data_IF_445816770136
#
_entry.id   IF_445816770136
#
_cell.length_a   1.000
_cell.length_b   1.000
_cell.length_c   1.000
_cell.angle_alpha   90.00
_cell.angle_beta   90.00
_cell.angle_gamma   90.00
#
_symmetry.space_group_name_H-M   'P 1'
#
loop_
_entity.id
_entity.type
_entity.pdbx_description
1 polymer ?
#
# COMPACT_ATOMS: atom_id res chain seq x y z
N UNK A 1 45.55 -24.09 -27.80
CA UNK A 1 44.16 -24.13 -27.55
C UNK A 1 43.20 -23.40 -26.84
N UNK A 2 43.97 -22.34 -26.04
CA UNK A 2 42.90 -21.46 -25.68
C UNK A 2 42.48 -19.83 -25.79
N UNK A 3 43.17 -19.69 -26.50
CA UNK A 3 43.14 -18.30 -27.80
C UNK A 3 41.62 -18.37 -28.21
N UNK A 4 41.08 -19.30 -28.73
CA UNK A 4 39.93 -19.17 -28.85
C UNK A 4 38.66 -19.73 -27.97
N UNK A 5 38.94 -19.96 -26.69
CA UNK A 5 38.38 -20.12 -25.71
C UNK A 5 38.16 -18.94 -24.67
N UNK A 6 38.77 -17.93 -24.99
CA UNK A 6 38.97 -16.42 -24.46
C UNK A 6 38.04 -15.27 -26.07
N UNK A 7 38.07 -15.91 -27.17
CA UNK A 7 37.67 -15.10 -28.09
C UNK A 7 35.77 -15.62 -27.97
N UNK A 8 35.62 -16.73 -27.61
CA UNK A 8 34.54 -17.45 -27.14
C UNK A 8 33.97 -16.67 -26.13
N UNK A 9 34.41 -16.70 -25.20
CA UNK A 9 34.15 -15.91 -23.73
C UNK A 9 33.69 -14.60 -23.87
N UNK A 10 34.16 -13.97 -24.98
CA UNK A 10 34.10 -12.51 -25.16
C UNK A 10 32.57 -12.66 -26.24
N UNK A 11 32.95 -13.13 -27.30
CA UNK A 11 31.90 -13.25 -28.38
C UNK A 11 30.44 -13.79 -28.02
N UNK A 12 30.27 -14.97 -26.92
CA UNK A 12 29.29 -15.27 -26.69
C UNK A 12 28.47 -14.80 -24.95
N UNK A 13 29.52 -13.69 -24.65
CA UNK A 13 28.84 -12.99 -23.32
C UNK A 13 28.01 -12.12 -23.94
N UNK A 14 26.78 -11.83 -22.51
CA UNK A 14 25.99 -10.52 -22.87
C UNK A 14 27.08 -9.76 -22.21
N UNK A 15 26.45 -8.39 -21.88
CA UNK A 15 27.07 -7.11 -22.07
C UNK A 15 27.12 -7.16 -19.94
N UNK A 16 26.08 -7.75 -19.15
CA UNK A 16 26.14 -8.02 -17.93
C UNK A 16 27.06 -9.19 -17.43
N UNK A 17 27.18 -10.49 -18.14
CA UNK A 17 28.14 -11.13 -17.93
C UNK A 17 29.73 -10.50 -18.15
N UNK A 18 30.30 -9.75 -18.97
CA UNK A 18 31.01 -8.86 -19.43
C UNK A 18 31.42 -7.75 -18.06
N UNK A 19 30.33 -6.83 -17.63
CA UNK A 19 30.31 -6.42 -16.81
C UNK A 19 30.78 -6.97 -15.43
N UNK A 20 29.83 -8.40 -14.90
CA UNK A 20 30.33 -9.14 -13.63
C UNK A 20 32.37 -9.45 -14.28
N UNK A 21 32.33 -9.64 -15.57
CA UNK A 21 34.14 -10.27 -15.55
C UNK A 21 34.68 -9.23 -14.86
N UNK A 22 34.63 -7.38 -15.77
CA UNK A 22 35.29 -7.01 -15.24
C UNK A 22 35.10 -6.86 -13.77
N UNK A 23 34.14 -6.69 -13.04
CA UNK A 23 34.18 -6.18 -11.79
C UNK A 23 34.81 -7.91 -11.19
N UNK A 24 34.65 -8.96 -11.23
CA UNK A 24 35.64 -9.45 -10.43
C UNK A 24 37.01 -9.32 -10.37
N UNK A 25 37.92 -8.75 -11.80
CA UNK A 25 38.96 -8.43 -12.13
C UNK A 25 39.51 -7.43 -11.16
N UNK A 26 38.15 -6.08 -11.05
CA UNK A 26 38.43 -5.21 -10.61
C UNK A 26 38.83 -5.32 -8.90
N UNK A 27 38.00 -6.34 -8.42
CA UNK A 27 37.55 -6.42 -6.71
C UNK A 27 38.98 -7.45 -6.66
N UNK A 28 39.62 -8.20 -7.38
CA UNK A 28 40.51 -8.96 -7.00
C UNK A 28 41.98 -7.94 -6.94
N UNK A 29 41.89 -7.00 -8.32
CA UNK A 29 43.08 -6.07 -8.04
C UNK A 29 43.41 -5.15 -6.91
N UNK A 30 42.40 -5.17 -5.62
CA UNK A 30 42.46 -4.30 -4.70
C UNK A 30 42.26 -2.76 -5.29
N UNK A 31 41.28 -2.30 -6.11
CA UNK A 31 41.25 -1.09 -7.20
C UNK A 31 39.50 -0.74 -5.87
N UNK A 32 40.33 0.01 -5.33
CA UNK A 32 38.86 1.05 -4.31
C UNK A 32 38.25 1.67 -4.71
N UNK A 33 36.82 1.68 -4.61
CA UNK A 33 35.82 2.44 -4.44
C UNK A 33 35.23 3.23 -5.80
N UNK A 34 36.06 3.11 -6.90
CA UNK A 34 35.78 4.00 -7.96
C UNK A 34 35.37 2.88 -9.26
N UNK A 35 33.81 2.89 -8.83
CA UNK A 35 33.04 2.11 -9.58
C UNK A 35 32.81 2.98 -11.28
N UNK A 36 33.48 1.71 -11.80
CA UNK A 36 33.69 2.41 -13.44
C UNK A 36 32.12 1.82 -13.75
N UNK A 37 31.59 3.06 -14.07
CA UNK A 37 29.84 3.18 -14.78
C UNK A 37 29.93 2.70 -16.01
N UNK A 38 29.65 1.40 -15.78
CA UNK A 38 29.71 1.10 -17.49
C UNK A 38 28.16 0.95 -17.93
N UNK A 39 27.42 2.01 -17.50
CA UNK A 39 25.82 2.64 -17.86
C UNK A 39 25.86 2.77 -19.20
N UNK A 40 26.80 3.23 -19.65
CA UNK A 40 26.92 3.84 -21.09
C UNK A 40 27.94 3.24 -21.87
N UNK A 41 28.42 1.87 -21.60
CA UNK A 41 29.52 1.40 -22.33
C UNK A 41 28.52 0.10 -22.98
N UNK A 42 28.90 0.18 -24.72
CA UNK A 42 28.53 -0.71 -25.50
C UNK A 42 28.66 -2.46 -24.99
N UNK A 43 28.33 -3.57 -25.67
CA UNK A 43 29.56 -4.51 -25.87
C UNK A 43 30.52 -4.15 -25.97
N UNK A 44 31.47 -3.63 -27.11
CA UNK A 44 32.37 -3.39 -27.80
C UNK A 44 33.58 -2.76 -26.80
N UNK A 45 33.15 -2.16 -26.03
CA UNK A 45 33.81 -0.93 -24.85
C UNK A 45 33.95 -1.90 -23.67
N UNK A 46 33.32 -2.61 -23.72
CA UNK A 46 33.02 -4.01 -22.39
C UNK A 46 34.16 -4.89 -22.70
N UNK A 47 34.31 -5.46 -23.99
CA UNK A 47 34.99 -5.93 -24.08
C UNK A 47 36.81 -6.16 -24.33
N UNK A 48 36.68 -4.80 -24.70
CA UNK A 48 37.97 -4.06 -24.90
C UNK A 48 38.67 -3.98 -23.50
N UNK A 49 37.52 -3.27 -22.75
CA UNK A 49 38.05 -2.99 -20.61
C UNK A 49 38.43 -4.66 -20.53
N UNK A 50 37.04 -5.78 -20.60
CA UNK A 50 38.14 -6.98 -19.66
C UNK A 50 39.17 -7.37 -20.59
N UNK A 51 39.51 -7.32 -21.76
CA UNK A 51 41.01 -7.35 -22.40
C UNK A 51 41.99 -6.64 -21.79
N UNK A 52 41.81 -5.32 -21.47
CA UNK A 52 42.86 -4.90 -20.89
C UNK A 52 43.00 -5.53 -19.04
N UNK A 53 42.07 -5.09 -18.89
CA UNK A 53 42.24 -6.37 -17.28
C UNK A 53 42.84 -7.26 -17.31
N UNK A 54 42.69 -8.41 -18.19
CA UNK A 54 43.26 -9.74 -18.42
C UNK A 54 44.62 -9.55 -18.37
N UNK A 55 44.84 -8.71 -19.86
CA UNK A 55 46.40 -8.07 -20.25
C UNK A 55 47.31 -8.05 -18.57
N UNK A 56 46.53 -7.09 -18.31
CA UNK A 56 47.45 -6.60 -16.74
C UNK A 56 47.69 -7.86 -15.87
N UNK A 57 46.07 -8.15 -16.09
CA UNK A 57 46.88 -9.42 -14.70
C UNK A 57 47.43 -10.55 -14.72
N UNK A 58 47.61 -10.95 -16.17
CA UNK A 58 48.33 -12.45 -16.24
C UNK A 58 49.69 -11.76 -17.44
N UNK A 59 49.97 -10.46 -17.16
CA UNK A 59 51.05 -9.94 -17.84
C UNK A 59 51.34 -10.30 -19.40
N UNK A 60 50.15 -10.43 -20.28
CA UNK A 60 50.19 -11.22 -21.53
C UNK A 60 50.47 -9.30 -22.37
N UNK A 61 51.01 -9.58 -23.54
CA UNK A 61 50.94 -8.70 -24.15
C UNK A 61 49.70 -8.53 -25.07
N UNK A 62 48.52 -6.78 -25.39
CA UNK A 62 48.00 -6.85 -25.54
C UNK A 62 47.55 -7.81 -26.96
N UNK A 63 48.83 -7.48 -27.94
CA UNK A 63 48.71 -7.92 -29.42
C UNK A 63 48.35 -9.36 -29.37
N UNK A 64 49.21 -10.23 -28.53
CA UNK A 64 49.10 -11.56 -28.04
C UNK A 64 48.18 -11.69 -27.70
N UNK A 65 46.97 -11.72 -26.89
CA UNK A 65 45.80 -11.96 -26.80
C UNK A 65 44.43 -11.65 -28.16
N UNK A 66 45.70 -10.65 -29.37
CA UNK A 66 44.57 -9.75 -30.19
C UNK A 66 44.49 -11.11 -31.16
N UNK A 67 45.84 -11.68 -31.44
CA UNK A 67 46.28 -12.65 -32.62
C UNK A 67 46.26 -13.53 -32.24
N UNK A 68 46.32 -14.23 -30.70
CA UNK A 68 46.02 -15.53 -30.72
C UNK A 68 47.82 -15.85 -30.61
N UNK A 69 48.80 -15.28 -30.20
CA UNK A 69 50.41 -15.63 -30.28
C UNK A 69 50.59 -15.78 -29.16
N UNK A 70 50.32 -16.40 -28.16
CA UNK A 70 50.31 -16.99 -27.18
C UNK A 70 51.31 -18.19 -26.63
N UNK A 71 52.21 -18.13 -25.72
CA UNK A 71 53.04 -19.55 -25.40
C UNK A 71 52.39 -20.56 -24.61
N UNK A 72 53.03 -21.77 -24.26
CA UNK A 72 52.39 -22.41 -23.84
C UNK A 72 51.58 -22.42 -22.46
N UNK A 73 52.63 -21.66 -21.73
CA UNK A 73 52.34 -21.12 -20.23
C UNK A 73 50.98 -19.64 -20.71
N UNK A 74 51.39 -19.36 -21.31
CA UNK A 74 50.34 -18.07 -21.58
C UNK A 74 48.93 -18.48 -21.76
N UNK A 75 48.90 -19.71 -22.59
CA UNK A 75 47.78 -20.57 -23.15
C UNK A 75 47.40 -21.22 -21.62
N UNK A 76 48.16 -21.00 -21.18
CA UNK A 76 47.60 -22.19 -19.55
C UNK A 76 47.13 -21.40 -19.02
N UNK A 77 47.96 -20.39 -18.18
CA UNK A 77 47.46 -19.06 -17.46
C UNK A 77 46.22 -18.57 -17.88
N UNK A 78 46.45 -18.12 -18.85
CA UNK A 78 44.74 -17.72 -19.30
C UNK A 78 43.83 -18.74 -19.35
N UNK A 79 44.05 -19.54 -19.35
CA UNK A 79 42.89 -20.93 -19.65
C UNK A 79 41.98 -21.06 -18.52
N UNK A 80 43.19 -21.05 -17.13
CA UNK A 80 42.73 -20.89 -16.02
C UNK A 80 42.29 -20.46 -15.32
N UNK A 81 42.70 -18.44 -15.65
CA UNK A 81 41.64 -17.30 -15.44
C UNK A 81 40.48 -17.31 -16.38
N UNK A 82 40.39 -18.05 -17.15
CA UNK A 82 38.88 -17.71 -17.79
C UNK A 82 38.20 -18.81 -16.71
N UNK A 83 38.54 -19.77 -16.74
CA UNK A 83 37.90 -21.00 -15.72
C UNK A 83 37.46 -20.40 -14.18
N UNK A 84 38.10 -20.16 -13.74
CA UNK A 84 38.12 -18.99 -13.03
C UNK A 84 37.13 -17.60 -12.66
N UNK A 85 37.33 -17.26 -13.82
CA UNK A 85 35.65 -15.78 -14.07
C UNK A 85 34.57 -16.44 -14.31
N UNK A 86 34.42 -17.54 -14.70
CA UNK A 86 33.27 -18.39 -15.18
C UNK A 86 32.43 -18.70 -14.08
N UNK A 87 33.31 -19.55 -12.99
CA UNK A 87 33.07 -20.24 -12.19
C UNK A 87 32.30 -19.36 -10.81
N UNK A 88 33.53 -18.30 -10.65
CA UNK A 88 33.26 -17.43 -9.88
C UNK A 88 31.83 -16.53 -9.98
N UNK A 89 31.41 -16.00 -11.57
CA UNK A 89 30.57 -15.25 -12.02
C UNK A 89 29.23 -16.00 -12.34
N UNK A 90 29.44 -17.77 -12.15
CA UNK A 90 28.43 -18.13 -11.88
C UNK A 90 27.85 -18.59 -10.44
N UNK A 91 28.64 -18.58 -9.53
CA UNK A 91 28.44 -18.75 -8.07
C UNK A 91 27.92 -17.72 -7.62
N UNK A 92 28.59 -16.06 -8.14
CA UNK A 92 27.39 -15.36 -7.91
C UNK A 92 26.09 -15.02 -8.27
N UNK A 93 25.98 -15.31 -9.53
CA UNK A 93 24.96 -15.13 -10.33
C UNK A 93 23.63 -16.28 -9.51
N UNK A 94 24.25 -17.35 -9.17
CA UNK A 94 23.36 -18.45 -8.49
C UNK A 94 22.48 -17.73 -7.08
N UNK A 95 23.55 -17.97 -6.37
CA UNK A 95 23.25 -17.04 -5.01
C UNK A 95 22.68 -15.68 -4.73
N UNK A 96 23.14 -15.29 -6.08
CA UNK A 96 22.04 -13.78 -6.13
C UNK A 96 20.60 -13.94 -6.41
N UNK A 97 20.34 -14.76 -7.12
CA UNK A 97 19.11 -15.25 -7.92
C UNK A 97 18.19 -15.68 -6.84
N UNK A 98 19.22 -16.62 -5.98
CA UNK A 98 18.00 -17.30 -4.85
C UNK A 98 17.82 -16.33 -4.10
N UNK A 99 18.39 -15.35 -3.66
CA UNK A 99 18.41 -13.98 -2.95
C UNK A 99 17.31 -13.11 -3.07
N UNK A 100 16.88 -12.76 -4.60
CA UNK A 100 16.25 -11.74 -5.34
C UNK A 100 15.15 -12.43 -5.67
N UNK A 101 14.85 -13.65 -5.96
CA UNK A 101 14.17 -14.30 -6.78
C UNK A 101 12.58 -14.08 -6.44
N UNK A 102 12.56 -13.66 -5.51
CA UNK A 102 10.77 -13.30 -4.29
C UNK A 102 10.55 -12.25 -4.99
N UNK A 103 11.17 -11.17 -5.78
CA UNK A 103 10.83 -9.61 -6.48
C UNK A 103 10.79 -10.00 -7.78
N UNK A 104 11.26 -11.31 -8.65
CA UNK A 104 10.92 -11.48 -9.73
C UNK A 104 9.13 -11.20 -9.97
N UNK A 105 8.62 -10.66 -11.08
CA UNK A 105 7.39 -10.66 -11.45
C UNK A 105 6.63 -9.98 -10.13
N UNK A 106 7.13 -9.60 -9.11
CA UNK A 106 6.50 -9.38 -7.83
C UNK A 106 5.78 -8.11 -7.83
N UNK A 107 5.36 -7.33 -8.22
CA UNK A 107 5.33 -6.09 -7.93
C UNK A 107 4.86 -5.11 -6.94
N UNK A 108 4.24 -6.16 -5.35
CA UNK A 108 4.19 -5.65 -4.35
C UNK A 108 5.35 -6.27 -3.31
N UNK A 109 6.35 -7.35 -3.79
CA UNK A 109 6.98 -7.57 -2.84
C UNK A 109 8.25 -6.29 -3.58
N UNK A 110 8.39 -6.60 -4.55
CA UNK A 110 9.51 -5.26 -5.11
C UNK A 110 9.20 -3.88 -4.47
N UNK A 111 8.06 -3.36 -4.07
CA UNK A 111 7.83 -2.24 -3.63
C UNK A 111 8.01 -1.89 -1.69
N UNK A 112 7.58 -3.10 -1.55
CA UNK A 112 8.00 -2.94 0.12
C UNK A 112 9.36 -3.20 0.19
N UNK A 113 10.35 -3.92 -0.34
CA UNK A 113 11.94 -4.36 -0.89
C UNK A 113 12.47 -2.80 -1.04
N UNK A 114 12.29 -1.83 -1.67
CA UNK A 114 12.81 -0.94 -2.09
C UNK A 114 12.09 0.19 -1.17
N UNK A 115 11.05 0.57 -0.08
CA UNK A 115 10.99 1.09 0.59
C UNK A 115 11.58 0.67 1.91
N UNK A 116 11.83 -0.63 2.37
CA UNK A 116 12.65 -1.19 3.59
C UNK A 116 14.11 -0.58 3.41
N UNK A 117 14.59 -1.22 2.04
CA UNK A 117 15.83 -0.67 1.94
C UNK A 117 16.32 1.19 1.55
N UNK A 118 15.60 1.67 1.37
CA UNK A 118 15.60 3.14 1.40
C UNK A 118 15.21 3.95 3.37
N UNK A 119 14.49 2.52 3.81
CA UNK A 119 14.99 3.11 5.36
C UNK A 119 16.02 2.67 6.06
N UNK A 120 16.43 1.75 5.46
CA UNK A 120 17.72 1.23 6.03
C UNK A 120 18.98 1.90 5.71
N UNK A 121 19.34 2.40 4.50
CA UNK A 121 20.19 3.43 4.21
C UNK A 121 19.94 4.92 4.94
N UNK A 122 18.87 5.12 4.81
CA UNK A 122 18.70 6.80 5.96
C UNK A 122 18.86 6.72 7.11
N UNK A 123 18.53 5.62 7.71
CA UNK A 123 18.19 5.47 9.32
C UNK A 123 19.90 5.00 9.56
N UNK A 124 20.82 3.97 9.13
CA UNK A 124 21.68 3.18 9.09
C UNK A 124 21.56 1.46 9.78
N UNK A 125 19.64 1.46 10.31
CA UNK A 125 19.36 0.30 10.94
C UNK A 125 18.87 -0.92 10.11
N UNK A 126 19.93 -1.65 10.23
CA UNK A 126 20.00 -3.23 9.50
C UNK A 126 19.06 -4.22 10.39
N UNK A 127 18.99 -3.86 11.76
CA UNK A 127 17.75 -4.63 12.69
C UNK A 127 16.23 -4.77 12.17
N UNK A 128 16.24 -6.02 11.47
CA UNK A 128 14.54 -6.07 11.35
C UNK A 128 13.98 -7.48 11.78
N UNK A 129 13.92 -7.28 13.07
CA UNK A 129 13.03 -8.68 13.74
C UNK A 129 11.56 -7.41 13.48
N UNK A 130 10.77 -8.38 13.27
CA UNK A 130 9.30 -8.12 13.45
C UNK A 130 8.85 -7.81 14.89
N UNK A 131 8.10 -6.49 15.30
CA UNK A 131 7.97 -5.10 13.98
C UNK A 131 8.79 -4.48 14.53
N UNK A 132 9.68 -3.89 12.97
CA UNK A 132 10.50 -2.71 12.90
C UNK A 132 9.87 -1.45 13.13
N UNK A 133 9.80 -1.46 15.07
CA UNK A 133 9.92 -0.05 15.12
C UNK A 133 10.26 1.08 15.68
N UNK A 134 11.36 1.00 14.92
CA UNK A 134 12.48 2.06 14.21
C UNK A 134 12.56 3.08 13.03
N UNK A 135 12.06 2.49 12.27
CA UNK A 135 10.95 2.81 11.00
C UNK A 135 9.78 3.62 11.41
N UNK A 136 10.02 4.99 11.18
CA UNK A 136 8.84 5.74 11.18
C UNK A 136 8.87 6.70 9.53
N UNK A 137 7.24 6.27 8.79
CA UNK A 137 7.23 7.32 7.66
C UNK A 137 5.96 8.25 7.68
N UNK A 138 5.51 8.30 8.94
CA UNK A 138 4.58 9.63 9.23
C UNK A 138 5.91 10.99 9.23
N UNK A 139 4.78 12.09 8.83
CA UNK A 139 5.93 13.32 8.82
C UNK A 139 5.81 13.68 10.06
N UNK A 140 7.38 13.54 10.42
CA UNK A 140 7.92 14.29 12.22
C UNK A 140 7.16 15.80 12.35
N UNK A 141 6.08 15.85 12.80
CA UNK A 141 5.88 17.32 13.59
C UNK A 141 7.15 17.62 14.11
N UNK A 142 7.61 19.19 13.74
CA UNK A 142 8.71 19.82 14.60
C UNK A 142 8.69 19.76 15.81
N UNK A 143 9.01 18.67 17.14
CA UNK A 143 8.59 19.03 18.23
C UNK A 143 9.33 17.28 19.07
N UNK A 144 10.51 17.56 18.90
CA UNK A 144 11.54 17.41 20.12
C UNK A 144 12.65 17.24 19.42
N UNK A 145 13.48 18.44 19.73
CA UNK A 145 15.15 18.64 20.09
C UNK A 145 15.35 17.79 18.61
N UNK A 146 15.52 18.27 17.31
CA UNK A 146 16.82 17.97 16.62
C UNK A 146 18.20 18.48 17.27
N UNK A 147 18.33 18.80 18.11
CA UNK A 147 19.57 18.62 18.90
C UNK A 147 19.97 17.87 19.76
N UNK A 148 19.20 16.99 19.80
CA UNK A 148 19.29 15.50 20.95
C UNK A 148 19.54 14.42 19.82
N UNK A 149 19.54 14.45 18.40
CA UNK A 149 19.32 13.51 17.42
C UNK A 149 20.50 13.96 16.66
N UNK A 150 21.25 15.22 17.16
CA UNK A 150 22.36 15.67 16.34
C UNK A 150 23.34 15.72 17.36
N UNK A 151 23.22 15.51 18.38
CA UNK A 151 24.29 14.88 19.52
C UNK A 151 25.21 14.09 19.43
N UNK A 152 24.92 13.46 18.06
CA UNK A 152 25.45 11.62 18.68
C UNK A 152 26.07 12.49 16.64
N UNK A 153 26.30 13.17 16.24
CA UNK A 153 27.07 13.87 14.97
C UNK A 153 27.62 14.55 15.07
N UNK A 154 28.58 14.18 16.33
CA UNK A 154 30.38 14.57 16.66
C UNK A 154 31.25 13.65 16.46
N UNK A 155 30.98 12.65 15.72
CA UNK A 155 32.23 11.72 15.37
C UNK A 155 32.39 12.15 14.34
N UNK A 156 33.47 12.26 13.83
CA UNK A 156 34.05 12.82 12.56
C UNK A 156 33.51 11.43 11.70
N UNK A 157 32.84 11.45 10.55
CA UNK A 157 33.02 10.78 9.34
C UNK A 157 33.43 8.97 9.43
N UNK A 158 32.55 8.74 10.40
CA UNK A 158 32.85 7.19 10.30
C UNK A 158 32.12 6.92 9.32
N UNK A 159 32.10 5.85 8.51
CA UNK A 159 31.13 5.40 7.21
C UNK A 159 30.26 4.45 7.53
N UNK A 160 28.93 4.99 7.69
CA UNK A 160 28.14 3.89 8.18
C UNK A 160 27.68 2.55 7.52
N UNK A 161 28.07 1.39 7.83
CA UNK A 161 27.83 -0.09 7.56
C UNK A 161 26.89 0.30 6.67
N UNK A 162 26.04 1.04 6.41
CA UNK A 162 25.25 0.90 5.11
C UNK A 162 25.70 1.86 4.11
N UNK A 163 26.77 2.45 3.96
CA UNK A 163 26.91 3.42 3.24
C UNK A 163 27.43 2.69 1.57
N UNK A 164 27.87 1.84 1.60
CA UNK A 164 27.74 1.47 0.41
C UNK A 164 26.19 0.30 -0.28
N UNK A 165 25.37 0.41 0.47
CA UNK A 165 23.84 0.42 0.19
C UNK A 165 23.03 1.52 -0.74
N UNK A 166 23.66 3.11 -0.21
CA UNK A 166 23.73 4.48 -0.69
C UNK A 166 23.15 4.30 -2.05
N UNK A 167 23.52 3.55 -3.33
CA UNK A 167 23.16 3.36 -4.53
C UNK A 167 21.17 3.07 -4.84
N UNK A 168 20.94 2.11 -4.05
CA UNK A 168 19.58 1.58 -3.97
C UNK A 168 18.54 3.01 -3.25
N UNK A 169 18.97 3.93 -2.61
CA UNK A 169 18.59 5.15 -2.00
C UNK A 169 17.53 5.79 -3.24
N UNK A 170 17.85 5.80 -4.13
CA UNK A 170 17.55 6.44 -5.34
C UNK A 170 16.22 5.92 -5.96
N UNK A 171 15.73 4.16 -5.82
CA UNK A 171 15.52 3.44 -6.77
C UNK A 171 13.75 4.03 -6.36
N UNK A 172 12.94 4.07 -6.91
CA UNK A 172 11.20 4.17 -7.00
C UNK A 172 10.51 3.08 -8.20
N UNK A 173 10.10 2.50 -8.03
CA UNK A 173 9.28 1.52 -8.22
C UNK A 173 7.94 1.56 -8.83
N UNK A 174 7.92 3.06 -8.52
CA UNK A 174 6.28 3.39 -9.34
C UNK A 174 6.69 5.00 -10.59
N UNK A 175 7.96 4.94 -10.68
CA UNK A 175 8.82 5.66 -11.90
C UNK A 175 9.09 5.14 -12.87
N UNK A 176 9.77 4.19 -12.52
CA UNK A 176 10.57 3.40 -13.75
C UNK A 176 9.88 2.41 -14.68
N UNK A 177 9.76 1.65 -15.80
CA UNK A 177 9.20 0.53 -16.19
C UNK A 177 10.49 -0.11 -16.00
N UNK A 178 11.51 -0.56 -15.76
CA UNK A 178 12.39 -1.10 -15.77
C UNK A 178 13.00 -1.52 -13.93
N UNK A 179 12.13 -1.29 -12.92
CA UNK A 179 12.77 -1.29 -11.82
C UNK A 179 13.48 -2.30 -11.20
N UNK A 180 13.02 -3.10 -11.71
CA UNK A 180 13.41 -4.73 -11.35
C UNK A 180 15.00 -5.01 -11.75
N UNK A 181 14.94 -5.08 -12.99
CA UNK A 181 16.32 -4.84 -13.76
C UNK A 181 17.63 -4.13 -13.32
N UNK A 182 17.13 -2.57 -13.47
CA UNK A 182 17.87 -2.07 -12.57
C UNK A 182 18.16 -1.86 -11.43
N UNK A 183 17.42 -2.58 -10.64
CA UNK A 183 17.65 -3.13 -9.13
C UNK A 183 18.39 -4.28 -8.52
N UNK A 184 18.41 -4.94 -9.70
CA UNK A 184 19.02 -6.58 -10.26
C UNK A 184 20.74 -5.85 -10.36
N UNK A 185 20.76 -5.34 -11.19
CA UNK A 185 21.75 -4.58 -11.90
C UNK A 185 22.79 -3.67 -10.60
N UNK A 186 22.11 -2.96 -9.77
CA UNK A 186 22.63 -2.26 -8.97
C UNK A 186 23.10 -3.14 -7.75
N UNK A 187 22.65 -3.77 -7.44
CA UNK A 187 22.93 -5.24 -6.61
C UNK A 187 24.11 -5.92 -6.61
N UNK A 188 23.92 -6.35 -8.11
CA UNK A 188 24.91 -6.96 -9.00
C UNK A 188 26.09 -6.19 -8.87
N UNK A 189 26.41 -5.03 -8.44
CA UNK A 189 27.71 -4.22 -8.86
C UNK A 189 28.28 -4.04 -7.12
N UNK A 190 27.25 -4.12 -6.15
CA UNK A 190 27.22 -3.88 -4.82
C UNK A 190 27.62 -5.05 -4.28
N UNK A 191 27.04 -6.40 -4.72
CA UNK A 191 28.10 -7.50 -4.60
C UNK A 191 29.36 -8.17 -5.22
N UNK A 192 29.28 -7.79 -6.38
CA UNK A 192 30.85 -8.03 -7.01
C UNK A 192 32.05 -6.91 -6.47
N UNK A 193 31.22 -5.41 -5.72
CA UNK A 193 32.67 -4.82 -5.38
C UNK A 193 32.67 -4.68 -4.24
N UNK A 194 32.04 -5.61 -3.52
CA UNK A 194 31.97 -5.44 -1.69
C UNK A 194 33.07 -6.49 -0.94
N UNK A 195 33.68 -6.00 -0.17
CA UNK A 195 34.25 -7.16 0.43
C UNK A 195 33.72 -8.51 0.76
N UNK A 196 34.38 -9.95 0.95
CA UNK A 196 33.32 -10.78 1.60
C UNK A 196 32.12 -10.62 2.74
N UNK A 197 32.89 -9.69 3.75
CA UNK A 197 31.92 -9.25 4.74
C UNK A 197 30.57 -8.31 4.58
N UNK A 198 31.16 -7.51 3.50
CA UNK A 198 29.90 -6.86 2.72
C UNK A 198 28.86 -7.22 2.18
N UNK A 199 29.86 -8.41 1.56
CA UNK A 199 28.90 -9.34 0.52
C UNK A 199 27.83 -10.23 1.54
N UNK A 200 28.91 -10.69 2.18
CA UNK A 200 27.63 -11.57 3.18
C UNK A 200 26.55 -11.20 4.37
N UNK A 201 26.86 -9.92 4.69
CA UNK A 201 25.90 -8.56 5.01
C UNK A 201 24.78 -8.33 4.37
N UNK A 202 25.45 -8.32 2.89
CA UNK A 202 23.97 -7.98 1.93
C UNK A 202 23.53 -8.91 1.70
N UNK A 203 23.64 -10.34 1.42
CA UNK A 203 22.60 -11.56 1.62
C UNK A 203 22.12 -11.87 2.47
N UNK A 204 22.68 -11.52 4.36
CA UNK A 204 21.87 -11.59 5.01
C UNK A 204 20.89 -10.46 4.73
N UNK A 205 20.84 -9.49 4.95
CA UNK A 205 20.07 -8.04 4.43
C UNK A 205 19.09 -8.97 3.54
N UNK A 206 19.17 -8.81 2.48
CA UNK A 206 18.47 -9.78 1.35
C UNK A 206 16.94 -10.43 1.94
N UNK A 207 17.67 -11.83 3.08
CA UNK A 207 17.36 -12.15 3.43
C UNK A 207 16.25 -12.20 4.89
N UNK A 208 16.94 -11.11 5.55
CA UNK A 208 16.19 -10.57 6.18
C UNK A 208 14.63 -9.64 6.33
N UNK A 209 14.72 -8.88 5.18
CA UNK A 209 14.05 -8.25 4.27
C UNK A 209 12.85 -9.16 3.96
N UNK A 210 13.29 -10.38 3.15
CA UNK A 210 12.16 -11.38 2.71
C UNK A 210 11.62 -11.85 3.62
N UNK A 211 12.19 -12.70 4.48
CA UNK A 211 11.83 -12.90 6.00
C UNK A 211 10.35 -11.61 6.43
N UNK A 212 10.24 -10.65 6.77
CA UNK A 212 10.19 -9.44 7.15
C UNK A 212 9.46 -9.69 6.40
N UNK A 213 8.98 -9.53 5.27
CA UNK A 213 7.71 -9.37 4.09
C UNK A 213 6.67 -10.95 4.27
N UNK A 214 7.97 -12.05 4.20
CA UNK A 214 6.88 -13.08 4.62
C UNK A 214 5.81 -13.37 5.76
N UNK A 215 6.82 -12.50 6.87
CA UNK A 215 5.84 -12.28 8.32
C UNK A 215 4.97 -11.46 8.15
N UNK A 216 5.06 -10.48 7.50
CA UNK A 216 3.83 -9.37 7.24
C UNK A 216 2.67 -9.92 6.49
N UNK A 217 2.94 -10.43 4.88
CA UNK A 217 2.29 -11.18 4.22
C UNK A 217 1.49 -11.86 4.74
N UNK A 218 2.01 -12.82 5.63
CA UNK A 218 1.09 -13.94 6.42
C UNK A 218 -0.01 -13.12 7.22
N UNK A 219 0.43 -12.52 8.43
CA UNK A 219 -0.16 -11.84 9.41
C UNK A 219 -1.35 -10.40 8.42
N UNK A 220 -1.07 -10.38 7.29
CA UNK A 220 -2.00 -9.47 6.77
C UNK A 220 -2.88 -10.53 6.01
N UNK A 221 -2.37 -11.48 5.53
CA UNK A 221 -2.79 -12.27 3.81
C UNK A 221 -3.41 -11.10 2.67
N UNK A 222 -3.31 -12.19 1.76
CA UNK A 222 -3.27 -11.54 0.32
C UNK A 222 -4.63 -10.76 -0.05
N UNK A 223 -5.64 -11.30 0.44
CA UNK A 223 -7.19 -11.82 0.70
C UNK A 223 -8.08 -10.76 1.54
N UNK A 224 -7.07 -10.12 1.96
CA UNK A 224 -8.40 -8.81 2.76
C UNK A 224 -8.82 -7.83 1.12
N UNK A 225 -10.76 -8.27 0.94
CA UNK A 225 -10.95 -7.29 0.17
C UNK A 225 -11.31 -6.26 0.12
N UNK A 226 -10.71 -5.63 1.02
CA UNK A 226 -10.90 -4.05 1.44
C UNK A 226 -10.69 -3.21 0.13
N UNK A 227 -9.48 -4.15 -0.49
CA UNK A 227 -8.90 -2.87 -1.89
C UNK A 227 -9.28 -4.01 -3.37
N UNK A 228 -10.18 -4.57 -3.56
CA UNK A 228 -10.71 -5.01 -4.36
C UNK A 228 -11.79 -3.95 -6.01
N UNK A 229 -11.81 -3.01 -5.82
CA UNK A 229 -12.50 -1.76 -6.13
C UNK A 229 -11.51 -1.30 -7.26
N UNK A 230 -11.94 -1.44 -8.32
CA UNK A 230 -11.85 -0.47 -9.99
C UNK A 230 -12.54 1.02 -10.11
N UNK A 231 -12.83 0.75 -8.85
CA UNK A 231 -13.33 2.33 -9.20
C UNK A 231 -11.80 3.42 -8.63
N UNK A 232 -11.23 4.28 -10.45
CA UNK A 232 -10.26 5.02 -10.33
C UNK A 232 -10.15 6.22 -9.18
N UNK A 233 -11.38 6.46 -9.24
CA UNK A 233 -11.27 8.08 -9.02
C UNK A 233 -11.20 7.74 -6.88
N UNK A 234 -11.86 6.52 -6.58
CA UNK A 234 -11.65 5.90 -5.18
C UNK A 234 -10.55 5.39 -5.14
N UNK A 235 -9.53 5.25 -5.97
CA UNK A 235 -8.12 4.09 -5.99
C UNK A 235 -7.27 5.68 -5.89
N UNK A 236 -7.49 7.09 -6.48
CA UNK A 236 -6.83 8.12 -6.59
C UNK A 236 -6.80 8.46 -5.67
N UNK A 237 -7.96 9.05 -4.88
CA UNK A 237 -8.53 9.55 -3.69
C UNK A 237 -7.64 9.30 -2.13
N UNK A 238 -7.62 8.14 -2.45
CA UNK A 238 -7.41 6.87 -1.70
C UNK A 238 -5.62 6.80 -1.50
N UNK A 239 -4.80 6.81 -2.39
CA UNK A 239 -3.79 6.86 -2.40
C UNK A 239 -3.46 8.65 -2.11
N UNK A 240 -4.03 9.75 -2.85
CA UNK A 240 -3.68 10.80 -2.62
C UNK A 240 -3.30 11.38 -1.11
N UNK A 241 -4.26 10.39 -0.33
CA UNK A 241 -4.59 10.55 0.98
C UNK A 241 -3.56 9.61 1.82
N UNK A 242 -3.33 8.68 1.51
CA UNK A 242 -1.85 8.05 2.12
C UNK A 242 -1.00 8.38 2.46
N UNK A 243 -0.41 8.76 0.56
CA UNK A 243 1.27 9.62 -0.01
C UNK A 243 1.50 10.66 1.17
N UNK A 244 0.10 11.14 1.47
CA UNK A 244 0.48 12.94 2.10
C UNK A 244 0.49 12.36 3.61
N UNK A 245 0.19 11.23 4.07
CA UNK A 245 0.17 10.79 5.67
C UNK A 245 1.37 10.17 5.95
N UNK A 246 1.77 9.39 5.03
CA UNK A 246 3.13 8.58 5.12
C UNK A 246 3.83 9.05 4.05
N UNK A 247 4.76 10.40 4.10
CA UNK A 247 5.68 10.51 2.55
C UNK A 247 6.54 10.52 2.70
N UNK A 248 7.44 9.67 3.42
CA UNK A 248 8.63 9.11 4.00
C UNK A 248 8.98 7.83 3.75
N UNK A 249 8.01 7.49 2.43
CA UNK A 249 8.17 6.23 1.91
C UNK A 249 9.11 6.33 1.07
N UNK A 250 9.35 7.42 0.19
CA UNK A 250 10.05 7.63 -1.08
C UNK A 250 9.58 7.56 -2.08
N UNK A 251 8.30 6.73 -1.90
CA UNK A 251 7.23 6.50 -3.24
C UNK A 251 6.89 7.82 -3.90
N UNK A 252 7.13 7.64 -5.43
CA UNK A 252 6.56 9.41 -6.11
C UNK A 252 5.43 9.19 -6.41
N UNK A 253 4.60 10.32 -6.98
CA UNK A 253 3.21 10.61 -7.45
C UNK A 253 3.41 10.26 -8.54
N UNK A 254 2.16 9.64 -8.77
CA UNK A 254 1.89 8.59 -10.56
C UNK A 254 0.36 8.97 -10.57
N UNK A 255 0.09 9.02 -11.82
CA UNK A 255 -1.25 8.72 -12.48
C UNK A 255 -1.71 7.50 -12.75
N UNK A 256 -0.60 6.62 -13.19
CA UNK A 256 -0.95 5.23 -13.40
C UNK A 256 -1.61 4.51 -12.08
N UNK A 257 -3.25 4.10 -12.35
CA UNK A 257 -4.26 3.13 -11.53
C UNK A 257 -3.54 2.15 -10.59
N UNK A 258 -2.62 1.26 -11.62
CA UNK A 258 -2.53 0.07 -10.84
C UNK A 258 -1.03 0.30 -10.15
N UNK A 259 -0.25 1.04 -10.60
CA UNK A 259 0.73 1.61 -9.52
C UNK A 259 0.25 2.67 -8.37
N UNK A 260 -0.44 2.96 -8.25
CA UNK A 260 -1.52 3.86 -7.60
C UNK A 260 -1.91 2.46 -6.09
N UNK A 261 -2.56 1.54 -6.87
CA UNK A 261 -2.94 0.35 -6.28
C UNK A 261 -1.66 -0.29 -5.39
N UNK A 262 -0.84 -0.64 -6.42
CA UNK A 262 0.74 -1.00 -5.37
C UNK A 262 1.12 -0.02 -4.57
N UNK A 263 0.77 0.92 -4.54
CA UNK A 263 1.48 2.25 -3.75
C UNK A 263 0.65 1.75 -2.49
N UNK A 264 -0.39 2.26 -2.39
CA UNK A 264 -1.39 1.84 -1.21
C UNK A 264 -1.55 0.45 -0.88
N UNK A 265 -1.27 -0.84 -1.50
CA UNK A 265 -0.98 -2.16 -1.06
C UNK A 265 0.53 -2.07 0.00
N UNK A 266 1.91 -1.89 -0.54
CA UNK A 266 3.07 -1.63 0.25
C UNK A 266 2.84 -0.61 1.15
N UNK A 267 2.03 0.66 1.49
CA UNK A 267 2.23 1.32 2.45
C UNK A 267 1.75 0.68 3.32
N UNK A 268 0.29 -0.06 3.23
CA UNK A 268 0.19 -0.71 4.49
C UNK A 268 1.08 -2.17 4.77
N UNK A 269 1.67 -2.68 4.15
CA UNK A 269 2.48 -3.49 4.84
C UNK A 269 4.02 -3.01 5.12
N UNK A 270 3.56 -1.88 4.92
CA UNK A 270 5.46 -1.53 5.49
C UNK A 270 4.53 -0.61 7.39
N UNK A 271 3.60 -0.57 6.98
CA UNK A 271 3.13 0.11 8.38
C UNK A 271 3.01 -1.00 9.16
N UNK A 272 2.52 -2.47 8.52
CA UNK A 272 2.27 -3.66 8.83
C UNK A 272 3.12 -4.09 9.66
N UNK A 273 4.93 -4.11 9.47
CA UNK A 273 6.50 -4.16 9.58
C UNK A 273 6.88 -3.44 10.82
N UNK A 274 6.25 -2.07 11.02
CA UNK A 274 6.91 -1.13 11.16
C UNK A 274 5.83 -1.20 12.69
N UNK A 275 4.77 -1.20 12.88
CA UNK A 275 4.11 -0.73 13.98
C UNK A 275 3.47 -2.02 14.69
N UNK A 276 3.44 -2.11 16.17
CA UNK A 276 3.28 -2.86 16.90
C UNK A 276 1.85 -3.83 16.92
N UNK A 277 1.55 -4.77 17.16
CA UNK A 277 0.30 -5.32 16.22
C UNK A 277 -0.65 -5.08 16.78
N UNK A 278 -1.06 -4.42 17.86
CA UNK A 278 -2.23 -4.02 18.40
C UNK A 278 -2.35 -2.50 18.25
N UNK A 279 -1.46 -1.71 17.49
CA UNK A 279 -1.51 -0.30 17.13
C UNK A 279 -2.02 -0.84 15.56
N UNK A 280 -0.70 -1.52 15.04
CA UNK A 280 -1.52 -1.76 13.65
C UNK A 280 -2.43 -2.00 13.01
N UNK A 281 -3.76 -2.76 13.91
CA UNK A 281 -5.01 -3.18 13.60
C UNK A 281 -5.88 -2.00 14.17
N UNK A 282 -5.66 -1.62 15.04
CA UNK A 282 -6.42 -0.42 14.91
C UNK A 282 -6.32 1.00 14.14
N UNK A 283 -5.12 1.21 13.70
CA UNK A 283 -4.52 1.89 12.24
C UNK A 283 -5.45 1.18 11.34
N UNK A 284 -4.74 -0.15 10.96
CA UNK A 284 -5.66 -0.68 9.58
C UNK A 284 -7.55 -0.46 9.69
N UNK A 285 -8.04 -0.69 10.76
CA UNK A 285 -9.42 -0.65 11.37
C UNK A 285 -9.68 0.95 10.65
N UNK A 286 -9.22 1.46 11.28
CA UNK A 286 -9.74 2.95 10.50
C UNK A 286 -9.33 3.27 9.42
N UNK A 287 -8.28 3.12 8.94
CA UNK A 287 -7.59 3.39 7.69
C UNK A 287 -8.65 2.42 6.54
N UNK A 288 -9.18 1.46 6.90
CA UNK A 288 -10.15 0.65 6.12
C UNK A 288 -11.82 1.12 6.34
N UNK A 289 -11.92 2.14 7.65
CA UNK A 289 -13.85 2.57 7.84
C UNK A 289 -13.41 3.50 7.00
N UNK A 290 -12.44 4.40 6.98
CA UNK A 290 -12.20 5.98 6.09
C UNK A 290 -12.76 5.79 4.74
N UNK A 291 -11.48 4.28 3.82
CA UNK A 291 -12.57 4.38 2.56
C UNK A 291 -13.85 3.77 2.63
N UNK A 292 -13.66 2.98 3.22
CA UNK A 292 -15.15 2.26 3.12
C UNK A 292 -16.11 3.60 3.30
N UNK A 293 -16.20 4.03 4.16
CA UNK A 293 -17.18 5.69 4.18
C UNK A 293 -17.60 5.88 3.16
N UNK A 294 -16.08 6.43 2.32
CA UNK A 294 -15.76 7.14 1.00
C UNK A 294 -16.64 6.38 -0.10
N UNK A 295 -16.51 5.11 -0.29
CA UNK A 295 -17.40 4.29 -0.92
C UNK A 295 -18.95 4.14 -0.97
N UNK A 296 -18.96 4.07 0.29
CA UNK A 296 -20.48 4.25 0.52
C UNK A 296 -21.15 5.50 0.07
N UNK A 297 -20.49 6.59 0.77
CA UNK A 297 -21.16 7.94 0.37
C UNK A 297 -21.07 8.16 -1.29
N UNK A 298 -20.05 7.65 -1.84
CA UNK A 298 -19.98 8.06 -3.62
C UNK A 298 -21.19 6.68 -4.20
N UNK A 299 -20.90 5.80 -3.61
CA UNK A 299 -22.74 5.03 -3.97
C UNK A 299 -23.89 5.86 -3.66
N UNK A 300 -24.01 6.15 -2.62
CA UNK A 300 -25.18 7.05 -2.38
C UNK A 300 -25.27 8.20 -2.55
N UNK A 301 -24.23 8.77 -3.74
CA UNK A 301 -24.83 10.16 -4.31
C UNK A 301 -24.91 9.72 -5.90
N UNK A 302 -25.10 8.51 -6.43
CA UNK A 302 -25.60 8.04 -7.96
C UNK A 302 -26.80 7.01 -7.06
N UNK A 303 -27.82 7.11 -5.98
CA UNK A 303 -29.65 6.55 -6.26
C UNK A 303 -30.09 7.70 -5.84
N UNK A 304 -31.12 7.91 -6.46
CA UNK A 304 -32.19 8.82 -6.69
C UNK A 304 -32.97 8.62 -5.00
N UNK A 305 -32.30 9.78 -4.80
CA UNK A 305 -32.83 9.76 -2.98
C UNK A 305 -34.38 8.77 -2.82
N UNK A 306 -34.15 7.72 -2.25
CA UNK A 306 -35.09 6.91 -1.49
C UNK A 306 -33.98 6.71 -0.03
N UNK A 307 -34.01 8.08 0.45
CA UNK A 307 -33.30 7.87 2.18
C UNK A 307 -34.31 7.17 2.95
N UNK A 308 -33.76 6.04 3.33
CA UNK A 308 -33.93 5.65 4.71
C UNK A 308 -32.83 6.68 5.36
N UNK A 309 -32.96 7.72 6.04
CA UNK A 309 -32.50 8.57 6.65
C UNK A 309 -32.66 7.84 8.11
N UNK A 310 -31.97 7.36 8.75
CA UNK A 310 -31.07 7.35 10.44
C UNK A 310 -31.33 8.46 10.54
N UNK A 311 -32.09 9.47 10.55
CA UNK A 311 -31.83 10.86 11.80
C UNK A 311 -31.09 10.88 12.66
N UNK A 312 -29.81 11.01 13.06
CA UNK A 312 -29.63 11.07 14.05
C UNK A 312 -29.45 12.26 14.49
N UNK A 313 -30.35 12.77 15.49
CA UNK A 313 -30.98 13.74 16.22
C UNK A 313 -29.82 14.32 16.99
N UNK A 314 -28.93 15.02 16.62
CA UNK A 314 -27.86 15.84 17.11
C UNK A 314 -28.41 16.87 17.83
N UNK A 315 -28.32 17.25 19.40
CA UNK A 315 -28.98 17.98 20.40
C UNK A 315 -27.32 18.68 20.62
N UNK A 316 -27.44 19.76 21.22
CA UNK A 316 -26.17 20.35 21.23
C UNK A 316 -26.37 20.72 23.01
N UNK A 317 -25.36 20.72 23.58
CA UNK A 317 -25.42 20.30 25.32
C UNK A 317 -26.72 21.59 25.79
N UNK A 318 -26.82 22.39 25.38
CA UNK A 318 -27.67 23.60 25.76
C UNK A 318 -28.92 23.06 25.54
N UNK A 319 -29.58 22.09 24.85
CA UNK A 319 -30.74 21.94 24.64
C UNK A 319 -30.89 20.27 24.92
N UNK A 320 -29.99 20.04 25.49
CA UNK A 320 -30.52 18.33 26.63
C UNK A 320 -30.28 19.05 27.62
N UNK A 321 -29.74 20.27 28.14
CA UNK A 321 -29.97 21.23 29.62
C UNK A 321 -31.43 21.52 29.60
N UNK A 322 -32.04 21.82 28.47
CA UNK A 322 -33.42 22.30 28.34
C UNK A 322 -34.47 21.13 28.27
N UNK A 323 -34.01 19.88 28.01
CA UNK A 323 -34.58 18.77 27.56
C UNK A 323 -34.62 18.45 29.17
N UNK A 324 -33.67 18.02 29.87
CA UNK A 324 -33.63 17.50 31.50
C UNK A 324 -34.45 18.05 32.58
N UNK A 325 -34.54 19.40 31.90
CA UNK A 325 -35.29 20.45 33.01
C UNK A 325 -36.58 20.41 33.07
N UNK A 326 -36.63 20.00 31.20
CA UNK A 326 -38.52 19.82 31.05
C UNK A 326 -38.71 18.16 31.65
N UNK A 327 -38.26 17.24 31.19
CA UNK A 327 -38.44 15.65 31.66
C UNK A 327 -38.18 15.39 33.27
N UNK A 328 -37.95 15.99 33.83
CA UNK A 328 -37.59 15.71 35.27
C UNK A 328 -36.57 14.77 35.51
N UNK A 329 -35.47 14.98 35.54
CA UNK A 329 -34.14 14.19 36.07
C UNK A 329 -34.27 12.59 36.14
N UNK A 330 -35.08 12.05 34.24
CA UNK A 330 -34.80 10.79 34.35
C UNK A 330 -33.35 10.86 33.09
N UNK A 331 -32.16 10.31 33.20
CA UNK A 331 -31.05 10.37 32.71
C UNK A 331 -31.11 10.44 31.27
N UNK A 332 -30.30 11.00 30.14
CA UNK A 332 -30.04 11.35 29.03
C UNK A 332 -30.43 9.95 28.41
N UNK A 333 -30.36 9.22 28.73
CA UNK A 333 -30.68 7.92 27.91
C UNK A 333 -32.47 7.53 27.94
N UNK A 334 -33.40 7.78 28.94
CA UNK A 334 -34.02 7.97 29.17
C UNK A 334 -35.28 8.65 27.79
N UNK A 335 -34.42 9.99 28.00
CA UNK A 335 -34.91 10.91 27.06
C UNK A 335 -35.11 9.99 25.41
N UNK A 336 -33.57 9.78 25.38
CA UNK A 336 -33.39 8.97 23.99
C UNK A 336 -34.26 8.26 23.54
N UNK A 337 -34.48 7.07 24.63
CA UNK A 337 -35.39 6.32 24.12
C UNK A 337 -37.18 6.44 24.05
N UNK A 338 -37.04 7.43 24.90
CA UNK A 338 -39.21 7.92 24.89
C UNK A 338 -38.68 8.42 22.81
N UNK A 339 -37.76 9.22 23.21
CA UNK A 339 -38.18 10.28 21.77
C UNK A 339 -37.87 9.14 20.59
N UNK A 340 -36.54 8.50 20.64
CA UNK A 340 -37.05 6.86 19.51
C UNK A 340 -38.14 6.51 19.57
N UNK A 341 -38.84 5.77 20.31
CA UNK A 341 -40.27 5.40 20.25
C UNK A 341 -41.37 5.90 19.73
N UNK A 342 -41.44 7.69 20.00
CA UNK A 342 -42.17 8.29 19.23
C UNK A 342 -41.60 8.73 18.09
N UNK A 343 -40.80 8.53 17.67
CA UNK A 343 -40.26 8.89 16.16
C UNK A 343 -40.69 7.61 15.65
N UNK A 344 -40.31 6.00 15.74
CA UNK A 344 -41.26 4.95 15.74
C UNK A 344 -42.51 5.12 15.13
N UNK A 345 -43.29 5.29 16.33
CA UNK A 345 -44.47 5.13 16.26
C UNK A 345 -45.17 6.26 15.35
N UNK A 346 -45.01 7.49 15.26
CA UNK A 346 -45.08 8.47 14.19
C UNK A 346 -44.82 8.03 12.83
N UNK A 347 -43.68 7.44 12.63
CA UNK A 347 -43.39 6.67 11.12
C UNK A 347 -44.07 5.27 10.74
N UNK A 348 -44.65 4.65 11.50
CA UNK A 348 -45.80 3.62 11.52
C UNK A 348 -46.87 4.23 11.11
N UNK A 349 -47.33 5.32 11.69
CA UNK A 349 -48.89 6.20 11.56
C UNK A 349 -48.55 6.92 10.40
N UNK A 350 -47.46 7.52 9.53
CA UNK A 350 -47.04 7.76 8.36
C UNK A 350 -46.96 6.31 7.28
N UNK A 351 -46.86 5.40 7.66
CA UNK A 351 -46.79 4.20 6.52
C UNK A 351 -48.03 3.56 6.30
N UNK A 352 -48.65 3.67 7.51
CA UNK A 352 -50.28 3.02 8.02
C UNK A 352 -51.01 4.11 6.60
N UNK A 353 -51.20 5.44 7.10
CA UNK A 353 -51.59 6.10 6.31
C UNK A 353 -51.15 6.32 4.47
N UNK A 354 -49.91 5.50 4.03
CA UNK A 354 -49.32 5.37 2.97
C UNK A 354 -50.15 4.08 2.01
N UNK A 355 -50.58 3.57 3.14
CA UNK A 355 -50.41 1.88 2.54
C UNK A 355 -52.19 1.82 2.74
N UNK A 356 -52.97 2.81 3.09
CA UNK A 356 -54.13 2.89 2.73
C UNK A 356 -54.78 3.49 1.03
N UNK A 357 -53.31 3.52 0.02
CA UNK A 357 -53.84 4.29 -1.06
C UNK A 357 -52.79 3.43 -2.21
N UNK A 358 -52.88 2.50 -2.71
CA UNK A 358 -53.24 1.91 -3.54
C UNK A 358 -53.17 0.16 -3.81
N UNK A 359 -54.12 0.03 -4.29
CA UNK A 359 -54.13 -1.03 -5.44
C UNK A 359 -55.58 -1.02 -6.10
N UNK A 360 -55.77 -0.41 -7.31
CA UNK A 360 -56.76 -1.01 -8.36
C UNK A 360 -56.76 -0.14 -9.39
N UNK A 361 -56.72 -0.58 -10.64
CA UNK A 361 -56.22 -1.70 -11.45
C UNK A 361 -55.41 -1.65 -12.34
N UNK A 362 -55.15 -3.30 -12.54
CA UNK A 362 -54.49 -4.28 -13.49
C UNK A 362 -55.83 -4.33 -14.61
N UNK A 363 -55.76 -4.06 -15.71
CA UNK A 363 -56.95 -4.79 -16.96
C UNK A 363 -57.44 -6.05 -16.75
N UNK A 364 -59.05 -6.31 -17.75
CA UNK A 364 -59.28 -6.43 -18.80
C UNK A 364 -60.85 -6.37 -19.19
N UNK A 365 -61.09 -5.53 -19.66
CA UNK A 365 -62.40 -6.11 -20.55
C UNK A 365 -63.21 -7.04 -20.24
N UNK A 366 -64.60 -6.34 -19.98
CA UNK A 366 -65.94 -6.97 -20.92
C UNK A 366 -67.34 -5.96 -20.65
N UNK A 367 -68.04 -6.11 -21.09
CA UNK A 367 -69.76 -5.75 -21.55
C UNK A 367 -70.51 -5.24 -20.57
N UNK A 368 -71.32 -3.89 -20.78
CA UNK A 368 -72.32 -3.70 -21.00
C UNK A 368 -73.76 -4.17 -20.15
N UNK A 369 -74.21 -2.20 -19.57
CA UNK A 369 -75.44 -1.79 -19.55
C UNK A 369 -76.33 -2.57 -18.69
N UNK A 370 -77.08 -1.82 -18.12
CA UNK A 370 -78.32 -1.56 -17.69
C UNK A 370 -78.66 -1.27 -16.09
N UNK A 371 -78.51 0.16 -15.66
CA UNK A 371 -79.95 1.04 -15.17
C UNK A 371 -80.68 1.30 -14.20
N UNK A 372 -80.50 2.28 -13.59
CA UNK A 372 -81.39 3.03 -12.65
C UNK A 372 -81.99 2.89 -10.96
N UNK A 373 -81.82 3.94 -10.24
CA UNK A 373 -82.39 4.17 -9.01
C UNK A 373 -82.36 3.30 -7.88
N UNK A 374 -81.27 4.07 -6.85
CA UNK A 374 -81.49 4.41 -5.50
C UNK A 374 -80.39 5.64 -5.18
N UNK A 375 -80.57 6.69 -6.06
CA UNK A 375 -80.27 7.59 -5.23
C UNK A 375 -81.83 8.17 -4.00
N UNK A 376 -81.17 8.62 -2.81
CA UNK A 376 -82.40 8.87 -1.85
C UNK A 376 -82.48 7.68 -1.28
N UNK A 377 -81.93 7.18 -0.17
CA UNK A 377 -82.47 7.11 1.04
C UNK A 377 -80.71 6.27 2.18
N UNK A 378 -80.44 7.09 2.84
CA UNK A 378 -79.43 6.69 4.05
C UNK A 378 -78.49 7.92 4.18
N UNK A 379 -79.13 9.19 3.48
CA UNK A 379 -78.43 10.31 4.93
C UNK A 379 -79.31 10.45 5.51
N UNK A 380 -79.49 9.93 6.14
CA UNK A 380 -80.61 10.12 7.21
C UNK A 380 -80.96 9.08 8.50
N UNK A 381 -79.82 8.77 8.82
CA UNK A 381 -79.66 7.66 10.14
C UNK A 381 -78.75 7.43 11.23
N UNK A 382 -77.78 8.51 10.66
CA UNK A 382 -76.69 8.92 11.61
C UNK A 382 -77.20 10.02 12.82
N UNK A 383 -77.88 11.41 11.90
CA UNK A 383 -78.61 12.06 12.75
C UNK A 383 -79.34 12.02 14.16
N UNK A 384 -79.78 11.14 13.73
CA UNK A 384 -80.66 10.44 15.37
C UNK A 384 -80.18 9.58 16.15
N UNK A 385 -78.59 9.49 16.02
CA UNK A 385 -77.83 8.79 17.34
C UNK A 385 -77.20 10.14 17.87
N UNK A 386 -77.16 11.17 17.42
CA UNK A 386 -76.41 12.53 17.82
C UNK A 386 -77.18 13.42 19.06
N UNK A 387 -78.43 12.49 18.79
CA UNK A 387 -79.69 13.55 19.29
C UNK A 387 -80.10 12.32 21.03
N UNK A 388 -79.94 11.27 21.26
CA UNK A 388 -79.56 10.57 22.43
C UNK A 388 -78.37 10.49 23.38
N UNK A 389 -77.41 11.58 23.07
CA UNK A 389 -75.96 11.36 23.89
C UNK A 389 -75.76 12.75 24.57
N UNK A 390 -76.54 13.82 24.61
CA UNK A 390 -76.41 15.06 24.69
C UNK A 390 -77.62 16.00 25.97
N UNK A 391 -77.81 14.80 26.88
CA UNK A 391 -78.79 15.02 28.18
C UNK A 391 -78.81 14.82 29.35
N UNK A 392 -77.72 13.96 29.99
CA UNK A 392 -77.72 13.68 30.61
C UNK A 392 -76.21 14.13 31.72
N UNK A 393 -75.47 14.94 31.71
CA UNK A 393 -74.63 15.26 32.51
C UNK A 393 -74.47 17.27 32.11
N UNK A 394 -75.42 17.59 32.57
CA UNK A 394 -75.81 19.20 32.85
C UNK A 394 -76.25 19.01 34.43
N UNK A 395 -75.97 18.28 35.15
CA UNK A 395 -76.44 18.08 36.71
C UNK A 395 -75.10 17.95 37.62
N UNK A 396 -74.50 18.52 38.05
CA UNK A 396 -72.89 18.46 38.95
C UNK A 396 -71.69 19.54 38.43
N UNK A 397 -71.94 20.70 38.09
CA UNK A 397 -70.70 21.73 37.99
C UNK A 397 -71.30 23.13 38.85
N UNK A 398 -71.96 22.99 40.02
CA UNK A 398 -72.72 23.84 40.65
C UNK A 398 -72.68 23.69 41.86
N UNK A 399 -71.83 22.68 42.18
CA UNK A 399 -71.61 22.08 43.68
C UNK A 399 -70.28 21.93 44.21
N UNK A 400 -69.30 22.96 44.12
CA UNK A 400 -68.12 22.92 45.09
C UNK A 400 -66.60 24.42 44.91
N UNK A 401 -67.64 25.38 44.18
CA UNK A 401 -67.06 26.23 44.82
C UNK A 401 -67.79 26.98 46.09
N UNK A 402 -67.17 26.74 47.44
CA UNK A 402 -67.08 27.45 48.45
C UNK A 402 -66.13 27.18 48.67
#
# INVERSE_FOLDING_TARGET
MSSYRYLELIKKSTENELKRYIRIIESESGYSYAITNFNNYNKANLELTLKELISKKLKIARESLDNGNLTEIEEYELGDCIDDLFDQSREIQYEFSNHIGWLNNEPRALYFFVVIVQAIVNTGNTALSYPVTTFSFEDKSESEDKSKLQSLSGEKYLPRYTDYLKPLADFCPNKTGSTYDNLVSALEVIITSSSPREQQSTYRLLRNVESLYTTVFIKRNADRKAFKTDDAELINWYYLSLTRQYPYTGLSITEDIDKQKQTIMCIFDVLCATTEPNTFTKLEDRLVEKFNRRKRDKANGKVSKTTKEEKTLTFSESDWAKLIEIAGDSAKNGIKAKLKELIDKELANQKDAKEGNVDQDSNDNLQATQTHQEQQEQQEQQDDRLRHFLSKERIYADLLSQ
#
